data_IF_770026070166
#
_entry.id   IF_770026070166
#
_cell.length_a   1.000
_cell.length_b   1.000
_cell.length_c   1.000
_cell.angle_alpha   90.00
_cell.angle_beta   90.00
_cell.angle_gamma   90.00
#
_symmetry.space_group_name_H-M   'P 1'
#
loop_
_entity.id
_entity.type
_entity.pdbx_description
1 polymer ?
#
# COMPACT_ATOMS: atom_id res chain seq x y z
N UNK A 1 -9.08 -12.45 3.85
CA UNK A 1 -8.82 -12.70 5.74
C UNK A 1 -7.52 -11.73 6.20
N UNK A 2 -6.37 -12.80 5.61
CA UNK A 2 -4.93 -12.27 6.30
C UNK A 2 -4.23 -10.90 6.30
N UNK A 3 -4.53 -10.53 4.49
CA UNK A 3 -4.20 -9.37 3.91
C UNK A 3 -5.13 -7.95 4.65
N UNK A 4 -6.26 -7.99 5.13
CA UNK A 4 -6.91 -6.85 5.97
C UNK A 4 -6.72 -6.56 7.27
N UNK A 5 -5.60 -8.17 7.85
CA UNK A 5 -4.74 -7.96 9.31
C UNK A 5 -3.56 -7.27 9.09
N UNK A 6 -2.84 -7.26 8.25
CA UNK A 6 -1.94 -6.46 7.83
C UNK A 6 -1.78 -5.29 7.66
N UNK A 7 -3.22 -4.75 6.56
CA UNK A 7 -3.73 -3.48 6.39
C UNK A 7 -3.83 -2.58 7.71
N UNK A 8 -4.80 -3.76 8.65
CA UNK A 8 -4.72 -3.23 10.21
C UNK A 8 -3.03 -2.88 11.16
N UNK A 9 -2.72 -3.90 10.69
CA UNK A 9 -1.11 -3.57 12.01
C UNK A 9 -0.22 -2.28 11.16
N UNK A 10 -0.99 -1.72 10.40
CA UNK A 10 0.20 0.41 10.18
C UNK A 10 0.19 1.09 11.61
N UNK A 11 -0.72 0.61 12.45
CA UNK A 11 -0.25 1.36 13.73
C UNK A 11 1.57 1.10 14.37
N UNK A 12 2.15 0.61 13.59
CA UNK A 12 3.97 -0.04 13.64
C UNK A 12 4.60 0.11 12.78
N UNK A 13 3.97 0.88 11.52
CA UNK A 13 4.89 1.26 10.47
C UNK A 13 5.40 2.61 10.52
N UNK A 14 7.33 2.33 10.63
CA UNK A 14 7.70 3.90 10.82
C UNK A 14 8.24 4.68 9.65
N UNK A 15 7.69 3.86 7.97
CA UNK A 15 7.94 4.27 6.61
C UNK A 15 6.88 3.75 5.93
N UNK A 16 6.56 4.06 4.74
CA UNK A 16 6.11 3.81 3.10
C UNK A 16 4.70 3.74 3.38
N UNK A 17 3.66 3.14 2.93
CA UNK A 17 2.42 3.61 2.80
C UNK A 17 1.64 1.65 2.34
N UNK A 18 2.12 0.94 2.84
CA UNK A 18 1.75 -0.26 2.18
C UNK A 18 0.36 -1.25 3.06
N UNK A 19 -0.09 -0.42 4.37
CA UNK A 19 -1.35 -0.04 4.64
C UNK A 19 -2.76 -0.34 3.45
N UNK A 20 -2.12 0.89 2.66
CA UNK A 20 -2.97 0.86 1.43
C UNK A 20 -3.05 -0.58 0.54
N UNK A 21 -1.72 -0.76 0.21
CA UNK A 21 -1.30 -2.00 -0.58
C UNK A 21 -2.21 -3.09 -0.17
N UNK A 22 -2.05 -3.30 1.43
CA UNK A 22 -2.39 -4.65 1.92
C UNK A 22 -4.20 -4.45 2.48
N UNK A 23 -4.58 -2.97 2.06
CA UNK A 23 -6.28 -2.61 2.02
C UNK A 23 -6.60 -3.44 0.38
N UNK A 24 -5.84 -3.19 -0.84
CA UNK A 24 -6.23 -3.56 -1.86
C UNK A 24 -6.20 -5.13 -1.97
N UNK A 25 -5.05 -5.83 -1.67
CA UNK A 25 -4.68 -7.06 -1.37
C UNK A 25 -5.82 -7.63 -0.74
N UNK A 26 -6.20 -7.26 0.69
CA UNK A 26 -7.51 -7.58 1.27
C UNK A 26 -9.17 -7.76 0.29
N UNK A 27 -8.98 -6.97 -1.09
CA UNK A 27 -10.50 -6.66 -1.46
C UNK A 27 -10.79 -6.98 -2.64
N UNK A 28 -9.50 -6.27 -3.82
CA UNK A 28 -10.04 -6.71 -5.12
C UNK A 28 -9.73 -7.78 -5.44
N UNK A 29 -8.86 -8.98 -5.09
CA UNK A 29 -8.70 -10.06 -5.91
C UNK A 29 -10.16 -10.97 -5.07
N UNK A 30 -10.85 -10.59 -4.59
CA UNK A 30 -12.06 -11.29 -3.63
C UNK A 30 -13.29 -10.90 -4.62
N UNK A 31 -13.55 -9.41 -4.59
CA UNK A 31 -14.56 -9.06 -5.65
C UNK A 31 -14.74 -9.80 -7.01
N UNK A 32 -16.32 -10.07 -6.99
CA UNK A 32 -16.91 -10.48 -7.97
C UNK A 32 -18.36 -9.87 -8.59
N UNK A 33 -17.81 -9.29 -9.89
CA UNK A 33 -19.28 -8.43 -10.57
C UNK A 33 -20.38 -9.26 -10.53
N UNK A 34 -21.84 -9.16 -11.04
CA UNK A 34 -22.08 -7.52 -11.00
C UNK A 34 -22.06 -6.96 -9.50
N UNK A 35 -22.21 -7.48 -8.39
CA UNK A 35 -22.38 -6.95 -6.92
C UNK A 35 -21.21 -7.05 -6.02
N UNK A 36 -20.23 -7.06 -6.75
CA UNK A 36 -19.16 -6.92 -5.91
C UNK A 36 -18.98 -7.61 -4.18
N UNK A 37 -19.16 -8.57 -4.53
CA UNK A 37 -19.16 -10.05 -3.49
C UNK A 37 -18.05 -10.40 -3.49
N UNK A 38 -17.36 -10.82 -2.15
CA UNK A 38 -16.41 -11.37 -1.74
C UNK A 38 -16.61 -13.17 -1.83
N UNK A 39 -15.28 -13.18 -3.11
CA UNK A 39 -15.26 -15.15 -3.08
C UNK A 39 -14.06 -15.59 -1.72
N UNK A 40 -13.91 -16.40 -0.98
CA UNK A 40 -12.77 -16.98 -0.68
C UNK A 40 -12.02 -17.08 -0.95
N UNK A 41 -11.85 -17.69 -2.64
CA UNK A 41 -11.12 -17.87 -3.11
C UNK A 41 -10.35 -16.75 -4.35
N UNK A 42 -9.44 -17.14 -4.31
CA UNK A 42 -8.64 -16.16 -4.97
C UNK A 42 -9.58 -16.10 -6.92
N UNK A 43 -8.68 -17.62 -7.19
CA UNK A 43 -9.25 -17.95 -8.80
C UNK A 43 -10.69 -19.15 -8.00
N UNK A 44 -11.74 -19.23 -9.57
CA UNK A 44 -12.57 -20.34 -9.11
C UNK A 44 -12.78 -21.29 -9.40
N UNK A 45 -11.68 -21.92 -10.15
CA UNK A 45 -11.74 -23.02 -10.96
C UNK A 45 -10.89 -24.14 -10.33
N UNK A 46 -10.87 -23.76 -8.50
CA UNK A 46 -9.91 -25.28 -8.24
C UNK A 46 -10.22 -25.98 -7.86
N UNK A 47 -11.51 -26.25 -8.24
CA UNK A 47 -12.25 -27.60 -7.97
C UNK A 47 -12.86 -27.42 -6.29
N UNK A 48 -12.21 -26.59 -5.49
CA UNK A 48 -13.07 -25.95 -4.33
C UNK A 48 -14.90 -25.74 -4.58
N UNK A 49 -15.48 -25.63 -3.13
CA UNK A 49 -16.86 -25.03 -3.07
C UNK A 49 -16.32 -23.83 -2.11
N UNK A 50 -15.90 -22.39 -2.74
CA UNK A 50 -15.49 -21.56 -2.03
C UNK A 50 -17.02 -21.15 -1.41
N UNK A 51 -16.96 -20.65 -0.42
CA UNK A 51 -17.80 -19.62 0.98
C UNK A 51 -17.94 -18.43 -0.62
N UNK A 52 -19.17 -18.15 -1.05
CA UNK A 52 -19.50 -17.24 -1.77
C UNK A 52 -20.67 -16.42 -0.78
N UNK A 53 -21.58 -15.61 -0.40
CA UNK A 53 -20.47 -14.32 -0.14
C UNK A 53 -19.30 -15.18 0.96
N UNK A 54 -18.38 -14.27 0.72
CA UNK A 54 -17.56 -14.97 1.78
C UNK A 54 -17.63 -13.60 2.92
N UNK A 55 -18.45 -14.18 4.16
CA UNK A 55 -18.43 -13.07 5.15
C UNK A 55 -17.12 -12.96 6.19
N UNK A 56 -15.80 -13.33 6.23
CA UNK A 56 -15.47 -13.26 6.39
C UNK A 56 -14.46 -12.45 5.95
N UNK A 57 -14.49 -12.49 4.62
CA UNK A 57 -13.65 -11.43 3.56
C UNK A 57 -14.09 -9.80 3.81
N UNK A 58 -15.61 -10.08 3.63
CA UNK A 58 -16.11 -8.38 4.03
C UNK A 58 -15.96 -8.29 5.59
N UNK A 59 -16.14 -8.88 6.84
CA UNK A 59 -15.23 -8.78 7.92
C UNK A 59 -14.01 -8.05 8.10
N UNK A 60 -13.53 -8.62 7.78
CA UNK A 60 -11.92 -8.09 7.64
C UNK A 60 -11.67 -6.94 7.11
N UNK A 61 -12.45 -6.53 5.78
CA UNK A 61 -12.59 -4.96 5.11
C UNK A 61 -13.02 -4.39 5.64
N UNK A 62 -14.30 -4.52 6.67
CA UNK A 62 -14.91 -3.68 7.35
C UNK A 62 -14.31 -3.22 8.61
N UNK A 63 -13.07 -3.93 8.52
CA UNK A 63 -12.58 -3.51 10.25
C UNK A 63 -11.41 -2.55 9.53
N UNK A 64 -10.55 -2.45 7.99
CA UNK A 64 -9.61 -1.69 8.31
C UNK A 64 -9.60 -0.79 8.20
N UNK A 65 -10.79 0.45 7.95
CA UNK A 65 -11.03 1.65 8.29
C UNK A 65 -10.83 1.87 9.72
N UNK A 66 -12.03 1.88 10.57
CA UNK A 66 -11.86 1.50 11.99
C UNK A 66 -10.64 1.05 13.18
N UNK A 67 -10.41 0.15 12.72
CA UNK A 67 -9.70 -0.55 13.71
C UNK A 67 -7.28 -0.28 12.88
N UNK A 68 -7.81 -0.03 11.55
CA UNK A 68 -6.58 0.12 10.89
C UNK A 68 -5.54 1.65 10.48
N UNK A 69 -6.61 2.39 9.76
CA UNK A 69 -6.49 3.96 9.57
C UNK A 69 -6.85 4.66 10.76
N UNK A 70 -8.10 4.99 11.05
CA UNK A 70 -8.59 5.40 12.56
C UNK A 70 -7.88 4.79 13.41
N UNK A 71 -7.41 3.42 13.57
CA UNK A 71 -6.80 3.09 15.07
C UNK A 71 -7.55 3.02 16.21
N UNK A 72 -8.77 2.38 16.26
CA UNK A 72 -9.24 2.52 17.43
C UNK A 72 -8.85 1.47 18.15
N UNK A 73 -8.57 1.11 19.79
CA UNK A 73 -8.39 0.30 19.96
C UNK A 73 -9.61 0.43 21.64
N UNK A 74 -10.27 -0.89 21.78
CA UNK A 74 -10.62 -1.14 22.67
C UNK A 74 -10.96 -2.02 23.89
N UNK A 75 -9.39 -2.72 23.67
CA UNK A 75 -9.22 -3.11 24.83
C UNK A 75 -8.55 -2.75 26.23
N UNK A 76 -8.50 -1.10 26.08
CA UNK A 76 -8.66 -0.04 27.45
C UNK A 76 -9.97 -0.06 27.69
N UNK A 77 -10.35 0.71 29.02
CA UNK A 77 -11.42 1.40 29.60
C UNK A 77 -11.30 2.56 28.85
N UNK A 78 -10.61 3.26 28.29
CA UNK A 78 -9.99 4.64 27.98
C UNK A 78 -10.40 4.38 26.37
N UNK A 79 -11.23 5.60 25.43
CA UNK A 79 -10.94 5.48 24.40
C UNK A 79 -9.68 5.94 23.61
N UNK A 80 -8.99 4.72 22.82
CA UNK A 80 -7.62 5.11 21.79
C UNK A 80 -7.57 5.16 20.52
N UNK A 81 -7.17 6.50 20.17
CA UNK A 81 -7.42 6.23 18.91
C UNK A 81 -5.48 6.76 18.17
N UNK A 82 -5.38 6.07 16.92
CA UNK A 82 -4.05 6.59 16.51
C UNK A 82 -4.11 6.61 14.85
N UNK A 83 -4.65 8.16 14.38
CA UNK A 83 -5.02 7.57 13.08
C UNK A 83 -3.86 8.20 12.01
N UNK A 84 -4.19 7.50 11.50
CA UNK A 84 -3.22 7.75 9.98
C UNK A 84 -3.76 6.68 8.61
N UNK A 85 -4.06 7.93 7.94
CA UNK A 85 -4.93 7.75 6.82
C UNK A 85 -3.63 7.93 5.73
N UNK A 86 -3.45 6.39 4.98
CA UNK A 86 -2.59 6.24 3.71
C UNK A 86 -2.86 7.48 2.58
N UNK A 87 -1.57 8.24 2.37
CA UNK A 87 -1.99 9.33 1.03
C UNK A 87 -2.69 9.21 -0.56
N UNK A 88 -3.07 8.09 -0.51
CA UNK A 88 -3.66 7.66 -1.47
C UNK A 88 -5.21 7.99 -1.32
N UNK A 89 -5.65 7.96 -0.17
CA UNK A 89 -6.98 8.32 0.42
C UNK A 89 -7.15 9.96 1.06
N UNK A 90 -7.45 10.54 0.09
CA UNK A 90 -7.27 11.92 0.83
C UNK A 90 -8.23 12.00 1.85
N UNK A 91 -9.57 12.01 1.91
CA UNK A 91 -10.35 12.23 2.59
C UNK A 91 -11.24 10.90 3.22
N UNK A 92 -11.65 10.09 4.66
CA UNK A 92 -12.45 9.32 4.25
C UNK A 92 -13.36 9.84 5.97
N UNK A 93 -14.05 9.19 5.58
CA UNK A 93 -15.60 9.32 6.53
C UNK A 93 -15.53 8.17 7.46
N UNK A 94 -15.36 7.57 8.81
CA UNK A 94 -15.39 6.46 9.23
C UNK A 94 -16.90 5.89 9.38
N UNK A 95 -17.30 4.85 9.21
CA UNK A 95 -19.07 4.66 9.89
C UNK A 95 -18.78 4.89 11.31
N UNK A 96 -20.10 5.25 12.03
CA UNK A 96 -20.50 5.06 13.04
C UNK A 96 -19.80 4.35 14.24
N UNK A 97 -19.14 4.42 15.48
CA UNK A 97 -18.75 3.51 16.34
C UNK A 97 -19.27 4.12 17.17
N UNK A 98 -19.49 3.37 18.48
CA UNK A 98 -19.59 3.47 19.56
C UNK A 98 -18.58 3.31 21.04
N UNK A 99 -17.97 3.66 21.93
CA UNK A 99 -17.13 3.65 22.75
C UNK A 99 -18.29 3.87 24.22
N UNK A 100 -18.48 2.96 25.28
CA UNK A 100 -19.34 3.10 26.21
C UNK A 100 -20.68 3.19 26.38
N UNK A 101 -21.18 3.19 25.31
CA UNK A 101 -22.21 3.47 25.05
C UNK A 101 -22.55 5.24 23.78
N UNK A 102 -21.38 6.09 23.98
CA UNK A 102 -21.29 7.53 23.81
C UNK A 102 -21.18 7.30 22.00
N UNK A 103 -22.63 7.72 21.36
CA UNK A 103 -22.04 7.57 19.32
C UNK A 103 -21.27 8.62 19.02
N UNK A 104 -20.36 8.27 18.39
CA UNK A 104 -18.94 8.55 18.20
C UNK A 104 -19.03 8.26 16.54
N UNK A 105 -18.62 9.98 15.51
CA UNK A 105 -18.10 9.66 14.19
C UNK A 105 -16.72 10.57 13.90
N UNK A 106 -15.87 10.11 12.84
CA UNK A 106 -14.76 10.42 12.38
C UNK A 106 -14.70 10.92 10.90
N UNK A 107 -14.15 11.53 10.68
CA UNK A 107 -13.45 12.35 9.92
C UNK A 107 -12.24 12.66 9.46
N UNK A 108 -11.62 11.74 8.76
CA UNK A 108 -10.00 11.98 8.76
C UNK A 108 -9.64 12.33 7.16
N UNK A 109 -9.17 13.83 7.17
CA UNK A 109 -7.98 13.84 6.31
C UNK A 109 -6.29 13.21 6.02
N UNK A 110 -5.99 14.10 5.25
CA UNK A 110 -4.42 13.69 5.14
C UNK A 110 -3.45 14.08 6.32
N UNK A 111 -3.75 15.42 7.31
CA UNK A 111 -2.90 15.78 8.42
C UNK A 111 -3.59 15.22 9.86
N UNK A 112 -4.92 15.64 9.71
CA UNK A 112 -5.99 15.17 11.08
C UNK A 112 -6.96 14.40 10.50
N UNK A 113 -7.59 13.72 12.28
CA UNK A 113 -8.83 13.41 12.14
C UNK A 113 -9.64 13.98 13.42
N UNK A 114 -10.73 14.57 12.72
CA UNK A 114 -11.79 15.39 13.51
C UNK A 114 -13.26 14.09 13.90
N UNK A 115 -13.06 14.15 15.41
CA UNK A 115 -13.69 13.20 16.34
C UNK A 115 -15.14 13.94 16.66
N UNK A 116 -16.02 13.83 16.55
CA UNK A 116 -17.32 14.26 16.84
C UNK A 116 -18.17 13.62 17.87
N UNK A 117 -18.66 13.64 18.53
CA UNK A 117 -19.54 12.98 19.64
C UNK A 117 -21.36 12.98 19.07
N UNK A 118 -22.27 12.55 18.92
CA UNK A 118 -23.56 12.81 18.27
C UNK A 118 -24.38 12.15 19.46
N UNK A 119 -25.80 12.57 19.72
CA UNK A 119 -26.33 12.12 20.52
C UNK A 119 -26.95 11.02 20.42
N UNK A 120 -26.89 10.20 21.57
CA UNK A 120 -26.95 7.99 21.20
C UNK A 120 -28.52 8.40 22.65
N UNK A 121 -28.80 8.76 23.25
CA UNK A 121 -30.34 8.76 24.22
C UNK A 121 -31.38 8.38 23.52
N UNK A 122 -31.88 8.29 21.96
CA UNK A 122 -32.75 7.68 21.61
C UNK A 122 -32.47 6.52 21.12
N UNK A 123 -31.07 6.21 21.07
CA UNK A 123 -30.95 4.66 20.33
C UNK A 123 -31.25 3.35 22.04
N UNK A 124 -32.10 2.59 20.99
CA UNK A 124 -32.79 1.54 21.74
C UNK A 124 -31.71 0.78 22.24
N UNK A 125 -31.32 0.10 23.22
CA UNK A 125 -30.02 -0.78 24.04
C UNK A 125 -28.67 -0.40 24.00
N UNK A 126 -28.57 1.23 23.72
CA UNK A 126 -27.20 1.56 23.99
C UNK A 126 -27.03 2.14 25.56
N UNK A 127 -26.67 2.13 26.79
CA UNK A 127 -26.37 2.56 27.91
C UNK A 127 -25.25 3.63 27.47
N UNK A 128 -25.39 4.94 27.49
CA UNK A 128 -24.31 6.17 27.08
C UNK A 128 -23.68 6.25 28.40
N UNK A 129 -22.62 5.78 29.37
CA UNK A 129 -22.13 5.71 30.27
C UNK A 129 -22.15 7.34 30.74
N UNK A 130 -21.75 8.40 29.86
CA UNK A 130 -21.71 9.72 29.93
C UNK A 130 -22.87 10.61 29.59
N UNK A 131 -24.43 9.81 30.08
CA UNK A 131 -25.22 10.10 29.56
C UNK A 131 -25.54 11.73 30.57
N UNK A 132 -26.14 12.49 30.62
CA UNK A 132 -26.09 13.56 31.42
C UNK A 132 -25.18 14.81 32.39
N UNK A 133 -23.50 14.23 31.68
CA UNK A 133 -22.98 14.13 32.24
C UNK A 133 -21.48 14.37 31.19
N UNK A 134 -20.83 15.01 31.25
CA UNK A 134 -19.63 16.05 29.72
C UNK A 134 -18.86 14.56 29.82
N UNK A 135 -18.63 14.09 28.72
CA UNK A 135 -17.44 12.90 28.18
C UNK A 135 -16.45 14.13 27.63
N UNK A 136 -15.53 14.17 28.04
CA UNK A 136 -14.51 15.05 27.70
C UNK A 136 -14.30 15.09 25.74
N UNK A 137 -15.50 14.51 25.12
CA UNK A 137 -15.31 14.47 23.95
C UNK A 137 -16.33 15.06 23.36
N UNK A 138 -16.61 16.33 23.12
CA UNK A 138 -17.39 16.77 21.96
C UNK A 138 -17.46 16.92 20.70
N UNK A 139 -16.34 17.85 20.46
CA UNK A 139 -15.56 17.22 19.21
C UNK A 139 -14.07 17.95 19.27
N UNK A 140 -12.81 16.79 18.49
CA UNK A 140 -12.03 17.50 18.93
C UNK A 140 -11.10 17.02 17.46
N UNK A 141 -9.92 17.88 17.53
CA UNK A 141 -8.90 17.24 16.14
C UNK A 141 -7.71 16.96 16.64
N UNK A 142 -7.38 15.31 15.97
CA UNK A 142 -6.03 14.91 16.80
C UNK A 142 -4.99 14.35 15.68
N UNK A 143 -4.18 15.08 15.60
CA UNK A 143 -3.03 15.04 14.25
C UNK A 143 -3.05 13.77 13.82
N UNK A 144 -2.72 13.25 12.65
CA UNK A 144 -2.53 11.95 11.82
C UNK A 144 -1.04 11.76 11.99
N UNK A 145 -0.66 10.52 12.11
CA UNK A 145 1.04 9.78 11.81
C UNK A 145 1.27 10.09 11.04
N UNK A 146 2.00 10.74 9.85
CA UNK A 146 2.41 10.88 8.74
C UNK A 146 3.57 9.99 8.49
N UNK A 147 3.51 8.47 8.88
CA UNK A 147 4.91 7.97 8.90
C UNK A 147 5.07 7.66 7.60
N UNK A 148 4.20 7.57 6.56
CA UNK A 148 4.34 7.29 5.11
C UNK A 148 5.55 8.54 4.35
N UNK A 149 5.45 10.00 4.58
CA UNK A 149 6.28 10.82 4.63
C UNK A 149 7.53 10.65 4.84
N UNK A 150 8.29 9.21 5.92
CA UNK A 150 9.33 8.94 6.12
C UNK A 150 9.34 7.90 4.76
N UNK A 151 11.21 8.16 4.23
CA UNK A 151 11.76 7.39 2.97
C UNK A 151 12.27 6.41 3.47
N UNK A 152 12.03 5.07 3.38
CA UNK A 152 12.23 3.69 3.52
C UNK A 152 13.92 3.98 2.57
N UNK A 153 13.88 4.81 1.78
CA UNK A 153 15.76 4.92 0.87
C UNK A 153 15.61 6.26 1.53
N UNK A 154 16.19 6.86 1.67
CA UNK A 154 16.88 8.60 1.88
C UNK A 154 16.58 8.65 0.26
N UNK A 155 16.33 9.96 -0.29
CA UNK A 155 15.37 10.50 -1.11
C UNK A 155 15.04 9.60 -2.70
N UNK A 156 13.97 8.71 -2.18
CA UNK A 156 13.25 7.89 -2.84
C UNK A 156 12.16 9.10 -3.28
N UNK A 157 12.22 9.69 -4.32
CA UNK A 157 11.00 10.23 -5.21
C UNK A 157 9.92 9.58 -5.31
N UNK A 158 9.82 8.53 -5.46
CA UNK A 158 8.44 7.23 -5.97
C UNK A 158 7.97 6.82 -4.83
N UNK A 159 8.24 6.54 -3.87
CA UNK A 159 7.10 6.29 -2.47
C UNK A 159 6.30 6.40 -2.27
N UNK A 160 5.15 5.65 -2.17
CA UNK A 160 3.79 5.70 -2.22
C UNK A 160 3.23 6.66 -2.96
N UNK A 161 3.50 7.49 -4.33
CA UNK A 161 3.23 7.67 -5.41
C UNK A 161 2.08 6.69 -6.08
N UNK A 162 1.00 7.31 -7.33
CA UNK A 162 0.52 6.69 -7.47
C UNK A 162 0.96 5.81 -8.59
N UNK A 163 0.34 4.52 -8.76
CA UNK A 163 0.94 3.35 -9.60
C UNK A 163 0.13 2.43 -10.47
N UNK A 164 0.21 2.20 -12.00
CA UNK A 164 -0.83 1.87 -12.51
C UNK A 164 -0.01 0.78 -13.33
N UNK A 165 -0.59 -0.37 -13.45
CA UNK A 165 -0.06 -1.62 -14.60
C UNK A 165 -0.54 -0.96 -16.04
N UNK A 166 -0.22 -1.39 -16.93
CA UNK A 166 -0.26 -1.58 -18.37
C UNK A 166 -0.52 -3.21 -18.62
N UNK A 167 0.05 -4.42 -17.90
CA UNK A 167 -0.51 -5.18 -18.04
C UNK A 167 -0.69 -5.86 -17.03
N UNK A 168 -1.52 -7.05 -17.44
CA UNK A 168 -2.03 -8.40 -16.26
C UNK A 168 -0.89 -8.68 -15.30
N UNK A 169 -1.54 -8.81 -13.99
CA UNK A 169 -0.80 -9.17 -12.56
C UNK A 169 -1.13 -10.58 -12.23
N UNK A 170 -0.37 -10.73 -11.86
CA UNK A 170 -0.95 -11.85 -10.44
C UNK A 170 -1.88 -11.18 -9.41
N UNK A 171 -2.62 -11.88 -9.24
CA UNK A 171 -3.74 -11.53 -7.92
C UNK A 171 -3.03 -11.20 -6.97
N UNK A 172 -3.48 -10.55 -5.95
CA UNK A 172 -2.77 -9.65 -4.85
C UNK A 172 -1.89 -8.99 -4.94
N UNK A 173 -1.38 -8.84 -6.38
CA UNK A 173 -0.26 -7.81 -6.85
C UNK A 173 -0.06 -6.91 -7.07
N UNK A 174 -0.65 -5.61 -6.54
CA UNK A 174 -0.73 -4.38 -7.12
C UNK A 174 0.39 -3.49 -7.67
N UNK A 175 0.22 -2.60 -8.49
CA UNK A 175 1.34 -1.69 -8.96
C UNK A 175 1.85 -1.28 -7.91
N UNK A 176 0.94 -0.41 -6.69
CA UNK A 176 1.43 -0.26 -5.77
C UNK A 176 2.01 -0.71 -4.96
N UNK A 177 2.26 -1.68 -4.68
CA UNK A 177 3.22 -2.64 -3.98
C UNK A 177 4.63 -2.68 -4.36
N UNK A 178 4.92 -1.90 -5.25
CA UNK A 178 6.48 -2.21 -5.67
C UNK A 178 7.14 -0.64 -5.54
N UNK A 179 6.04 -0.01 -5.02
CA UNK A 179 6.55 1.94 -4.15
C UNK A 179 5.93 2.29 -2.61
N UNK A 180 5.35 1.20 -2.09
CA UNK A 180 4.27 1.40 -1.23
C UNK A 180 5.64 1.70 -0.22
N UNK A 181 7.37 1.40 -0.20
CA UNK A 181 8.65 1.21 0.62
C UNK A 181 8.52 0.20 1.20
N UNK A 182 7.88 -1.20 1.72
CA UNK A 182 7.75 -2.35 2.17
C UNK A 182 8.16 -3.14 1.16
N UNK A 183 8.54 -4.60 2.14
CA UNK A 183 9.39 -5.67 1.35
C UNK A 183 8.44 -6.90 1.44
N UNK A 184 7.20 -6.91 1.90
CA UNK A 184 6.48 -7.82 2.23
C UNK A 184 5.26 -8.02 1.17
N UNK A 185 5.16 -6.73 0.56
CA UNK A 185 4.47 -6.40 -0.67
C UNK A 185 4.95 -6.92 -1.93
N UNK A 186 4.51 -7.16 -3.07
CA UNK A 186 4.93 -7.08 -4.54
C UNK A 186 3.68 -7.14 -5.58
N UNK A 187 4.78 -5.96 -6.46
CA UNK A 187 3.74 -6.06 -7.89
C UNK A 187 4.73 -7.68 -8.78
N UNK A 188 3.84 -8.44 -9.64
CA UNK A 188 4.34 -9.72 -10.12
C UNK A 188 3.37 -9.18 -11.52
N UNK A 189 4.02 -9.73 -12.86
CA UNK A 189 3.19 -9.68 -13.84
C UNK A 189 3.25 -11.67 -13.89
N UNK A 190 2.42 -12.11 -14.75
CA UNK A 190 1.86 -13.95 -14.96
C UNK A 190 2.80 -14.23 -15.33
N UNK A 191 3.37 -13.58 -16.48
CA UNK A 191 4.38 -14.58 -17.21
C UNK A 191 5.88 -13.92 -17.02
N UNK A 192 6.50 -13.99 -17.79
CA UNK A 192 7.74 -14.09 -17.77
C UNK A 192 8.00 -12.86 -18.95
N UNK A 193 7.31 -12.58 -19.61
CA UNK A 193 6.86 -11.47 -21.05
C UNK A 193 7.05 -10.12 -20.46
N UNK A 194 7.29 -9.51 -21.47
CA UNK A 194 8.05 -8.07 -21.34
C UNK A 194 6.54 -7.40 -20.52
N UNK A 195 6.30 -6.97 -19.04
CA UNK A 195 5.55 -6.52 -18.70
C UNK A 195 5.87 -4.82 -17.93
N UNK A 196 5.38 -3.95 -17.93
CA UNK A 196 5.38 -2.60 -17.37
C UNK A 196 4.83 -2.09 -16.62
N UNK A 197 4.85 -0.98 -15.71
CA UNK A 197 4.29 -0.09 -14.81
C UNK A 197 4.63 0.92 -14.87
N UNK A 198 3.42 1.95 -14.65
CA UNK A 198 4.04 3.49 -14.47
C UNK A 198 3.76 4.06 -12.99
N UNK A 199 4.62 5.17 -12.84
CA UNK A 199 4.28 5.67 -11.50
C UNK A 199 4.27 7.57 -11.89
N UNK A 200 3.25 7.93 -11.24
CA UNK A 200 2.61 9.16 -11.76
C UNK A 200 3.33 9.98 -10.57
N UNK A 201 4.40 11.09 -11.15
CA UNK A 201 4.88 12.10 -10.36
C UNK A 201 5.07 13.32 -10.92
N UNK A 202 3.20 13.32 -11.89
CA UNK A 202 3.14 14.68 -11.78
C UNK A 202 3.12 16.00 -10.56
N UNK A 203 3.28 15.51 -9.44
CA UNK A 203 2.94 16.39 -8.51
C UNK A 203 4.36 16.46 -7.77
N UNK A 204 5.38 16.00 -7.77
CA UNK A 204 6.64 15.87 -7.61
C UNK A 204 7.86 16.72 -8.69
N UNK A 205 8.36 17.69 -7.96
CA UNK A 205 8.94 18.50 -8.44
C UNK A 205 10.34 17.79 -9.36
N UNK A 206 10.92 18.52 -10.57
CA UNK A 206 11.76 17.68 -11.20
C UNK A 206 13.36 17.57 -10.57
N UNK A 207 14.13 16.96 -9.90
CA UNK A 207 15.27 16.39 -9.23
C UNK A 207 15.83 15.40 -10.12
N UNK A 208 17.24 15.92 -10.06
CA UNK A 208 18.24 15.08 -10.41
C UNK A 208 18.24 13.76 -9.67
N UNK A 209 17.90 12.68 -10.61
CA UNK A 209 18.11 11.08 -10.50
C UNK A 209 20.01 10.24 -9.89
N UNK A 210 19.98 10.01 -8.70
CA UNK A 210 20.98 9.83 -8.51
C UNK A 210 21.27 8.21 -8.16
N UNK A 211 20.30 7.51 -8.36
CA UNK A 211 20.55 6.11 -8.58
C UNK A 211 18.78 5.22 -8.82
N UNK A 212 18.83 3.86 -8.94
CA UNK A 212 17.52 2.75 -8.88
C UNK A 212 17.50 2.15 -8.28
N UNK A 213 16.98 1.95 -7.12
CA UNK A 213 16.96 0.41 -6.02
C UNK A 213 15.78 -0.27 -6.30
N UNK A 214 16.32 -1.33 -6.07
CA UNK A 214 14.95 -2.77 -6.26
C UNK A 214 15.51 -3.70 -6.00
N UNK A 215 14.56 -4.34 -5.22
CA UNK A 215 14.14 -5.77 -4.48
C UNK A 215 13.11 -6.35 -4.93
N UNK A 216 13.90 -7.80 -5.13
CA UNK A 216 13.27 -8.99 -6.23
C UNK A 216 12.88 -9.83 -5.69
N UNK A 217 12.64 -9.54 -4.31
CA UNK A 217 12.37 -10.68 -3.39
C UNK A 217 13.07 -11.81 -3.88
N UNK A 218 12.47 -12.81 -4.18
CA UNK A 218 12.83 -14.09 -4.54
C UNK A 218 13.07 -14.50 -6.40
N UNK A 219 12.16 -13.42 -6.74
CA UNK A 219 12.69 -13.50 -8.77
C UNK A 219 12.63 -12.48 -9.40
N UNK A 220 13.93 -12.35 -9.58
CA UNK A 220 15.19 -11.31 -10.09
C UNK A 220 14.48 -11.81 -11.82
N UNK A 221 14.16 -10.36 -12.09
CA UNK A 221 14.18 -10.25 -13.66
C UNK A 221 15.44 -10.64 -14.53
N UNK A 222 15.30 -10.72 -15.75
CA UNK A 222 16.75 -10.71 -16.68
C UNK A 222 16.81 -9.46 -17.13
N UNK A 223 16.11 -8.22 -18.07
CA UNK A 223 16.12 -7.54 -18.24
C UNK A 223 15.25 -6.73 -17.49
N UNK A 224 15.71 -5.15 -17.63
CA UNK A 224 14.95 -4.04 -16.40
C UNK A 224 15.47 -2.90 -17.46
N UNK A 225 14.61 -2.05 -17.88
CA UNK A 225 14.40 -0.75 -18.16
C UNK A 225 13.47 0.70 -17.02
N UNK A 226 14.09 1.19 -16.55
CA UNK A 226 13.34 2.89 -16.31
C UNK A 226 13.67 3.43 -17.18
N UNK A 227 12.75 3.93 -17.53
CA UNK A 227 12.14 5.31 -18.39
C UNK A 227 11.38 6.55 -17.60
N UNK A 228 11.81 7.95 -17.75
CA UNK A 228 11.80 8.94 -17.22
C UNK A 228 11.05 9.77 -18.05
N UNK A 229 9.65 10.08 -18.27
CA UNK A 229 9.03 10.85 -19.50
C UNK A 229 8.79 11.87 -18.66
N UNK A 230 8.11 13.06 -19.98
CA UNK A 230 7.28 14.44 -19.63
C UNK A 230 5.57 14.16 -20.02
N UNK A 231 5.42 13.79 -20.47
CA UNK A 231 4.33 13.18 -21.43
C UNK A 231 3.81 12.00 -21.44
N UNK A 232 2.67 11.29 -22.58
CA UNK A 232 1.91 10.92 -22.54
C UNK A 232 2.72 9.10 -22.68
N UNK A 233 2.02 7.99 -22.86
CA UNK A 233 3.01 7.05 -23.40
C UNK A 233 3.19 6.83 -24.28
N UNK A 234 2.95 7.22 -25.11
CA UNK A 234 3.73 7.03 -26.64
C UNK A 234 4.56 7.99 -27.06
N UNK A 235 5.53 8.53 -26.04
CA UNK A 235 6.34 9.75 -26.52
C UNK A 235 7.98 8.55 -26.18
N UNK A 236 8.88 9.72 -26.83
CA UNK A 236 9.84 9.45 -26.48
C UNK A 236 10.71 10.14 -25.01
N UNK A 237 11.57 9.14 -24.37
CA UNK A 237 12.10 9.39 -22.61
C UNK A 237 13.37 9.51 -22.86
N UNK A 238 13.64 9.75 -21.38
CA UNK A 238 15.40 9.42 -20.95
C UNK A 238 15.46 8.14 -20.38
N UNK A 239 15.43 6.96 -21.05
CA UNK A 239 15.75 5.54 -20.79
C UNK A 239 17.10 5.74 -20.15
N UNK A 240 16.83 4.96 -18.92
CA UNK A 240 18.18 4.49 -18.16
C UNK A 240 18.05 2.80 -18.07
N UNK A 241 19.24 2.34 -19.26
CA UNK A 241 18.94 0.64 -19.25
C UNK A 241 19.67 0.10 -18.16
N UNK A 242 19.20 -0.78 -17.28
CA UNK A 242 20.14 -1.33 -16.26
C UNK A 242 20.63 -2.38 -16.64
N UNK A 243 21.92 -2.57 -17.12
CA UNK A 243 22.56 -3.35 -17.74
C UNK A 243 23.13 -4.64 -17.34
N UNK A 244 22.96 -4.46 -15.89
CA UNK A 244 23.44 -5.42 -14.75
C UNK A 244 23.00 -5.96 -13.41
N UNK A 245 21.89 -6.91 -13.21
CA UNK A 245 21.06 -7.27 -11.96
C UNK A 245 21.97 -8.22 -11.80
N UNK A 246 22.93 -8.13 -10.39
CA UNK A 246 23.88 -8.54 -9.89
C UNK A 246 23.08 -9.64 -9.01
N UNK A 247 22.66 -10.68 -8.78
CA UNK A 247 22.15 -11.75 -7.84
C UNK A 247 22.95 -12.57 -6.75
N UNK A 248 22.70 -11.72 -5.54
CA UNK A 248 24.05 -12.36 -3.94
C UNK A 248 22.82 -13.42 -3.99
N UNK A 249 23.60 -14.34 -3.66
CA UNK A 249 23.23 -15.57 -2.73
C UNK A 249 23.12 -15.23 -0.89
N UNK A 250 21.67 -16.31 -0.77
CA UNK A 250 21.92 -15.99 0.86
C UNK A 250 23.24 -16.43 1.56
N UNK A 251 23.56 -15.44 1.97
CA UNK A 251 24.57 -16.06 3.35
C UNK A 251 23.96 -16.23 5.10
N UNK A 252 23.78 -17.41 5.13
CA UNK A 252 23.19 -17.91 6.65
C UNK A 252 22.85 -16.49 7.78
N UNK A 253 21.65 -16.83 7.82
CA UNK A 253 20.21 -17.49 8.96
C UNK A 253 21.07 -16.54 10.74
N UNK A 254 21.70 -15.74 11.01
CA UNK A 254 22.02 -15.04 11.91
C UNK A 254 22.08 -13.80 11.87
N UNK A 255 21.65 -12.81 10.91
CA UNK A 255 20.96 -11.51 11.25
C UNK A 255 20.21 -11.31 10.15
N UNK A 256 19.03 -10.79 10.32
CA UNK A 256 18.00 -10.04 9.46
C UNK A 256 18.63 -8.73 8.79
N UNK A 257 19.52 -8.91 8.15
CA UNK A 257 20.66 -7.67 7.46
C UNK A 257 19.51 -7.24 6.24
N UNK A 258 18.54 -6.17 6.16
CA UNK A 258 17.93 -5.67 5.25
C UNK A 258 18.75 -5.59 3.65
N UNK A 259 17.93 -6.88 2.98
CA UNK A 259 18.64 -7.12 1.73
C UNK A 259 19.02 -6.12 0.59
N UNK A 260 20.24 -5.77 0.60
CA UNK A 260 20.52 -4.57 -0.40
C UNK A 260 21.12 -4.99 -1.67
N UNK A 261 20.21 -5.36 -2.66
CA UNK A 261 20.28 -5.23 -3.93
C UNK A 261 20.20 -4.14 -4.86
N UNK A 262 21.60 -3.00 -4.66
CA UNK A 262 21.96 -2.17 -5.26
C UNK A 262 22.00 -2.21 -6.82
N UNK A 263 21.13 -1.47 -7.83
CA UNK A 263 21.33 -2.06 -9.45
C UNK A 263 21.51 -0.30 -9.51
N UNK A 264 22.95 0.77 -9.48
CA UNK A 264 23.28 1.83 -9.69
C UNK A 264 23.73 2.05 -10.58
N UNK A 265 22.46 2.53 -11.36
CA UNK A 265 23.17 4.03 -12.72
C UNK A 265 24.18 4.87 -12.71
N UNK A 266 25.22 5.03 -12.81
CA UNK A 266 26.25 6.26 -12.81
C UNK A 266 25.77 7.29 -13.49
N UNK A 267 24.67 7.70 -14.24
CA UNK A 267 25.08 8.74 -14.87
C UNK A 267 24.65 9.97 -14.43
N UNK A 268 25.94 10.78 -14.41
CA UNK A 268 25.54 12.19 -13.69
C UNK A 268 24.29 12.81 -14.02
N UNK A 269 23.20 12.85 -15.20
CA UNK A 269 23.05 14.04 -15.78
C UNK A 269 21.45 13.66 -15.86
N UNK A 270 20.77 12.50 -15.28
CA UNK A 270 19.95 12.27 -15.48
C UNK A 270 18.36 12.94 -14.66
N UNK A 271 17.77 13.92 -14.80
CA UNK A 271 16.61 14.66 -14.07
C UNK A 271 15.30 13.84 -14.29
N UNK A 272 14.10 13.79 -13.55
CA UNK A 272 13.41 12.75 -13.25
C UNK A 272 12.58 13.45 -14.39
N UNK A 273 11.42 13.02 -14.32
CA UNK A 273 9.90 13.08 -15.28
C UNK A 273 8.98 12.88 -14.76
N UNK A 274 7.84 13.37 -15.36
CA UNK A 274 6.21 13.62 -14.73
C UNK A 274 5.83 12.22 -14.66
N UNK A 275 6.66 10.73 -15.38
CA UNK A 275 6.28 9.71 -15.40
C UNK A 275 7.12 8.43 -15.32
N UNK A 276 7.80 7.76 -14.15
CA UNK A 276 8.22 6.54 -14.23
C UNK A 276 7.80 5.65 -14.66
N UNK A 277 8.31 4.92 -16.25
CA UNK A 277 7.75 3.59 -16.38
C UNK A 277 9.05 2.86 -15.93
N UNK A 278 8.61 1.50 -14.95
CA UNK A 278 9.42 0.28 -15.17
C UNK A 278 9.27 -0.78 -15.88
N UNK A 279 10.03 -0.99 -16.78
CA UNK A 279 9.53 -2.42 -17.61
C UNK A 279 10.90 -3.35 -17.43
N UNK A 280 10.33 -4.65 -17.26
CA UNK A 280 10.89 -5.61 -16.83
C UNK A 280 10.49 -7.15 -18.02
N UNK A 281 11.54 -7.60 -17.99
CA UNK A 281 11.58 -9.40 -19.18
C UNK A 281 12.45 -9.99 -18.49
N UNK A 282 11.55 -11.19 -18.32
CA UNK A 282 11.82 -12.37 -18.01
C UNK A 282 12.06 -12.88 -16.57
N UNK A 283 12.68 -13.99 -16.16
CA UNK A 283 12.53 -14.34 -14.85
C UNK A 283 13.64 -15.32 -14.06
N UNK A 284 14.32 -14.82 -13.38
CA UNK A 284 15.62 -15.44 -13.08
C UNK A 284 15.17 -17.28 -12.45
N UNK A 285 13.74 -17.42 -12.09
CA UNK A 285 13.63 -18.96 -11.85
C UNK A 285 13.23 -19.89 -13.17
N UNK A 286 13.13 -19.52 -14.25
CA UNK A 286 12.48 -19.77 -15.04
C UNK A 286 11.61 -21.30 -15.63
N UNK A 287 10.47 -21.05 -14.85
CA UNK A 287 9.36 -21.62 -14.54
C UNK A 287 8.15 -20.91 -15.05
N UNK A 288 8.36 -20.11 -16.19
CA UNK A 288 7.69 -19.43 -16.87
C UNK A 288 6.18 -18.25 -16.42
N UNK A 289 6.65 -17.74 -15.11
CA UNK A 289 5.95 -16.71 -14.18
C UNK A 289 7.10 -16.09 -14.14
N UNK A 290 6.17 -14.60 -13.78
CA UNK A 290 6.83 -13.02 -13.90
C UNK A 290 7.64 -12.79 -12.95
N UNK A 291 8.65 -12.00 -12.61
CA UNK A 291 9.50 -11.90 -11.75
C UNK A 291 8.73 -10.98 -11.13
N UNK A 292 8.84 -10.50 -9.44
CA UNK A 292 8.70 -10.01 -8.48
C UNK A 292 9.16 -8.61 -8.24
N UNK A 293 8.28 -7.45 -8.04
CA UNK A 293 9.00 -6.10 -7.37
C UNK A 293 8.54 -6.33 -6.75
N UNK A 294 9.27 -6.36 -5.47
CA UNK A 294 8.65 -6.22 -3.52
C UNK A 294 9.22 -4.58 -3.58
N UNK A 295 10.20 -4.33 -4.21
CA UNK A 295 10.30 -2.55 -4.25
C UNK A 295 11.03 -1.84 -5.16
N UNK A 296 10.93 -0.50 -5.23
CA UNK A 296 11.20 0.25 -6.26
C UNK A 296 11.45 1.30 -5.76
N UNK A 297 12.53 2.31 -5.87
CA UNK A 297 13.02 3.38 -5.45
C UNK A 297 13.67 4.14 -6.43
N UNK A 298 13.34 5.38 -6.61
CA UNK A 298 14.30 6.28 -7.25
C UNK A 298 14.53 7.22 -6.53
N UNK A 299 16.10 7.67 -6.32
CA UNK A 299 16.56 8.20 -5.12
C UNK A 299 17.49 9.61 -6.05
N UNK A 300 17.20 10.52 -5.65
CA UNK A 300 17.62 12.16 -5.50
C UNK A 300 18.90 12.36 -4.91
N UNK A 301 19.26 12.92 -6.34
CA UNK A 301 20.47 13.85 -5.65
C UNK A 301 20.69 14.21 -4.30
#
# INVERSE_FOLDING_TARGET
MTYSIYAINNAHSLSGCAAYTWTLNSMIPYLRAPFYQFSEVLVDDTGLHPAFPFLTGHGGSNQIVPFGFLGVRTDNGELVINPSLPPQNPHVAVRLFYFGGAGLNAVMSRTHTVLTRFASDSLPLIMDEWAGSSMPVVSITVPNRLYFENNTYTGNMIQCMPAYSLNSRVQASPPESAVDGATSTAWQPPSDETASRLINMSNAGYQQVKGVYLNWADRPALNVTVTLRNDTLDGDGRVITILSITTGNWESEEVIVPYLRRTCCRDADIISGRLVRLGITGCSKADGQGATVAKFALIAA
#
